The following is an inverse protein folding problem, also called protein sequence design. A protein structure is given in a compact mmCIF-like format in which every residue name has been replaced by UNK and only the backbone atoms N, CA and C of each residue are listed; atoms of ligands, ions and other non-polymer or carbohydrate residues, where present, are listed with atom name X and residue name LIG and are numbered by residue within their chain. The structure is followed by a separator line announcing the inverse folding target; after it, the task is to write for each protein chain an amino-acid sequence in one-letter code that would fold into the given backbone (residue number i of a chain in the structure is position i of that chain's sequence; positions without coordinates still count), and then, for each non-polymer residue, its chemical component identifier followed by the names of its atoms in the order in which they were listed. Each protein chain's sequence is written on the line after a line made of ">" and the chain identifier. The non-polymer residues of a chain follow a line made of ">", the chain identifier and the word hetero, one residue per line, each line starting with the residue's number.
data_IF_548042809719
#
_entry.id   IF_548042809719
#
_cell.length_a   1.000
_cell.length_b   1.000
_cell.length_c   1.000
_cell.angle_alpha   90.00
_cell.angle_beta   90.00
_cell.angle_gamma   90.00
#
_symmetry.space_group_name_H-M   'P 1'
#
loop_
_entity.id
_entity.type
_entity.pdbx_description
1 polymer ?
#
# COMPACT_ATOMS: atom_id res chain seq x y z
N UNK A 1 -12.63 19.17 -5.02
CA UNK A 1 -11.93 18.15 -5.13
C UNK A 1 -11.06 18.13 -3.76
N UNK A 2 -10.78 17.54 -2.72
CA UNK A 2 -9.86 17.17 -1.96
C UNK A 2 -9.07 15.93 -2.10
N UNK A 3 -7.53 16.01 -1.47
CA UNK A 3 -6.78 14.75 -1.64
C UNK A 3 -5.84 15.32 -2.80
N UNK A 4 -4.88 16.56 -3.13
CA UNK A 4 -4.25 16.71 -3.67
C UNK A 4 -2.66 17.43 -3.12
N UNK A 5 -2.96 18.07 -2.18
CA UNK A 5 -2.55 18.76 -1.47
C UNK A 5 -1.53 17.81 -0.15
N UNK A 6 -1.02 16.93 -0.23
CA UNK A 6 -0.55 15.78 0.57
C UNK A 6 1.10 15.86 1.03
N UNK A 7 1.86 15.32 1.45
CA UNK A 7 3.30 15.44 1.61
C UNK A 7 3.74 14.66 0.46
N UNK A 8 3.24 13.61 -0.62
CA UNK A 8 3.28 13.43 -1.82
C UNK A 8 2.75 13.24 -2.69
N UNK A 9 2.89 14.48 -3.37
CA UNK A 9 2.08 14.90 -4.25
C UNK A 9 1.69 13.74 -5.05
N UNK A 10 2.29 13.16 -5.71
CA UNK A 10 2.56 11.55 -6.75
C UNK A 10 1.71 10.99 -5.88
N UNK A 11 1.09 10.60 -5.04
CA UNK A 11 0.33 9.70 -4.37
C UNK A 11 -0.79 10.61 -3.52
N UNK A 12 -1.82 10.98 -4.57
CA UNK A 12 -3.10 11.50 -4.18
C UNK A 12 -4.17 10.86 -4.69
N UNK A 13 -5.50 10.79 -3.80
CA UNK A 13 -6.53 10.47 -4.08
C UNK A 13 -7.79 11.73 -4.45
N UNK A 14 -8.81 11.03 -4.98
CA UNK A 14 -9.74 11.57 -5.24
C UNK A 14 -11.19 11.38 -4.42
N UNK A 15 -11.63 12.30 -3.39
CA UNK A 15 -12.93 12.40 -2.89
C UNK A 15 -14.07 12.59 -3.63
N UNK A 16 -15.06 11.95 -4.17
CA UNK A 16 -16.20 12.43 -4.56
C UNK A 16 -17.50 12.41 -3.55
N UNK A 17 -17.68 13.59 -2.94
CA UNK A 17 -18.85 13.53 -1.56
C UNK A 17 -20.05 13.37 -1.70
N UNK A 18 -20.10 13.51 -3.35
CA UNK A 18 -21.86 13.26 -3.37
C UNK A 18 -21.97 11.64 -4.43
N UNK A 19 -21.43 11.21 -4.37
CA UNK A 19 -20.69 9.04 -4.38
C UNK A 19 -20.84 8.56 -3.37
N UNK A 20 -19.81 9.16 -2.30
CA UNK A 20 -18.99 9.04 -1.02
C UNK A 20 -18.06 7.98 -1.45
N UNK A 21 -17.35 8.67 -2.38
CA UNK A 21 -16.28 7.54 -3.83
C UNK A 21 -14.82 8.27 -3.54
N UNK A 22 -13.75 7.19 -2.71
CA UNK A 22 -12.35 7.66 -2.91
C UNK A 22 -11.96 6.73 -4.08
N UNK A 23 -11.32 7.70 -5.56
CA UNK A 23 -11.49 7.27 -7.04
C UNK A 23 -9.89 7.05 -7.06
N UNK A 24 -8.98 6.68 -7.26
CA UNK A 24 -7.98 6.84 -7.85
C UNK A 24 -7.34 6.88 -6.60
N UNK A 25 -5.71 6.38 -6.73
CA UNK A 25 -4.46 7.13 -6.40
C UNK A 25 -3.81 5.67 -5.80
N UNK A 26 -2.03 5.92 -6.32
CA UNK A 26 -1.09 4.48 -5.59
C UNK A 26 -1.41 4.12 -3.90
N UNK A 27 -2.23 5.09 -3.33
CA UNK A 27 -1.65 4.70 -1.83
C UNK A 27 -3.38 3.42 -1.56
N UNK A 28 -4.04 2.87 -2.59
CA UNK A 28 -4.99 2.07 -2.35
C UNK A 28 -4.37 0.64 -3.24
N UNK A 29 -4.22 -0.15 -2.41
CA UNK A 29 -4.21 -1.77 -3.00
C UNK A 29 -5.13 -2.43 -2.83
N UNK A 30 -5.67 -3.59 -3.84
CA UNK A 30 -6.49 -4.65 -3.89
C UNK A 30 -6.16 -5.36 -2.80
N UNK A 31 -6.86 -6.19 -2.29
CA UNK A 31 -7.13 -7.01 -0.86
C UNK A 31 -6.36 -8.28 -1.22
N UNK A 32 -5.79 -8.52 -2.86
CA UNK A 32 -5.17 -9.48 -3.13
C UNK A 32 -3.96 -9.55 -4.18
N UNK A 33 -3.73 -8.59 -3.99
CA UNK A 33 -2.33 -8.22 -4.51
C UNK A 33 -1.14 -8.01 -3.32
N UNK A 34 0.29 -8.48 -3.34
CA UNK A 34 1.77 -7.63 -3.00
C UNK A 34 0.95 -6.17 -2.93
N UNK A 35 1.23 -4.73 -2.03
CA UNK A 35 1.54 -3.44 -2.63
C UNK A 35 2.85 -3.43 -2.97
N UNK A 36 3.00 -2.87 -3.96
CA UNK A 36 4.24 -1.81 -4.73
C UNK A 36 4.74 -0.89 -3.61
N UNK A 37 5.71 -1.09 -2.82
CA UNK A 37 6.64 -0.43 -1.65
C UNK A 37 8.08 0.21 -2.43
N UNK A 38 8.48 -0.43 -3.38
CA UNK A 38 9.62 0.16 -3.82
C UNK A 38 9.97 2.06 -4.23
N UNK A 39 8.74 2.63 -3.74
CA UNK A 39 8.87 3.56 -4.16
C UNK A 39 8.57 4.41 -2.95
N UNK A 40 8.02 3.62 -2.06
CA UNK A 40 7.94 4.11 -0.50
C UNK A 40 9.41 3.69 0.26
N UNK A 41 10.65 3.74 -0.03
CA UNK A 41 11.92 3.45 0.25
C UNK A 41 12.19 3.53 1.62
N UNK A 42 11.73 4.71 2.10
CA UNK A 42 12.27 5.57 3.77
C UNK A 42 10.84 5.14 4.89
N UNK A 43 11.35 5.31 6.10
CA UNK A 43 9.92 5.08 7.16
C UNK A 43 9.09 6.34 7.14
N UNK A 44 9.17 7.55 6.75
CA UNK A 44 8.84 8.82 6.49
C UNK A 44 7.64 8.31 5.61
N UNK A 45 8.04 7.89 4.70
CA UNK A 45 7.29 7.66 3.56
C UNK A 45 6.50 6.76 3.51
N UNK A 46 6.60 5.86 4.01
CA UNK A 46 5.68 4.88 4.57
C UNK A 46 4.61 5.22 5.84
N UNK A 47 5.15 5.89 7.08
CA UNK A 47 4.12 6.57 7.95
C UNK A 47 3.37 7.35 7.06
N UNK A 48 3.25 8.33 6.14
CA UNK A 48 3.07 9.26 5.23
C UNK A 48 1.93 8.44 4.38
N UNK A 49 2.11 7.25 4.08
CA UNK A 49 1.30 6.15 4.03
C UNK A 49 -0.07 6.06 4.34
N UNK A 50 0.98 5.30 5.49
CA UNK A 50 -0.66 5.04 6.22
C UNK A 50 -1.63 6.08 6.57
N UNK A 51 -1.00 7.31 7.13
CA UNK A 51 -1.85 8.82 7.42
C UNK A 51 -2.64 9.38 6.05
N UNK A 52 -2.25 8.59 4.94
CA UNK A 52 -3.18 8.92 3.77
C UNK A 52 -4.19 7.87 3.52
N UNK A 53 -3.89 6.80 4.43
CA UNK A 53 -5.04 5.62 4.61
C UNK A 53 -6.32 5.97 5.60
N UNK A 54 -5.61 6.44 6.98
CA UNK A 54 -6.16 6.81 7.67
C UNK A 54 -7.35 8.06 7.66
N UNK A 55 -6.66 8.91 6.91
CA UNK A 55 -7.55 10.10 6.40
C UNK A 55 -9.00 9.56 5.55
N UNK A 56 -8.43 8.69 4.35
CA UNK A 56 -9.53 8.00 3.50
C UNK A 56 -10.75 7.44 4.49
N UNK A 57 -10.09 6.56 5.64
CA UNK A 57 -11.11 6.03 6.41
C UNK A 57 -12.04 6.96 7.20
N UNK A 58 -11.14 8.31 7.58
CA UNK A 58 -12.37 9.18 8.26
C UNK A 58 -13.53 9.98 7.88
N UNK A 59 -12.94 9.76 5.94
CA UNK A 59 -14.36 9.69 5.13
C UNK A 59 -15.09 9.15 5.11
N UNK A 60 -15.81 7.94 5.57
CA UNK A 60 -16.31 6.84 5.53
C UNK A 60 -17.07 6.08 4.08
N UNK A 61 -16.10 6.23 3.35
CA UNK A 61 -16.69 6.06 1.76
C UNK A 61 -17.26 4.53 1.69
N UNK A 62 -18.53 4.73 0.83
CA UNK A 62 -18.96 3.84 0.41
C UNK A 62 -18.25 2.86 -0.90
N UNK A 63 -18.02 3.58 -1.68
CA UNK A 63 -16.88 3.02 -2.86
C UNK A 63 -15.76 3.15 -2.41
N UNK A 64 -14.69 2.44 -2.69
CA UNK A 64 -13.31 2.58 -2.73
C UNK A 64 -12.60 1.84 -3.77
N UNK A 65 -11.54 2.54 -4.87
CA UNK A 65 -11.43 2.01 -6.16
C UNK A 65 -10.28 2.00 -5.64
N UNK A 66 -9.39 0.91 -5.95
CA UNK A 66 -8.16 0.53 -5.56
C UNK A 66 -6.84 0.93 -6.39
N UNK A 67 -5.61 1.57 -6.41
CA UNK A 67 -5.10 1.94 -8.01
C UNK A 67 -4.41 1.13 -8.55
N UNK A 68 -4.51 -0.37 -7.61
CA UNK A 68 -3.58 -1.56 -8.11
C UNK A 68 -4.64 -2.83 -7.59
N UNK A 69 -5.14 -3.82 -8.70
CA UNK A 69 -5.91 -4.70 -8.04
C UNK A 69 -6.15 -5.63 -8.92
N UNK A 70 -6.50 -7.22 -8.58
CA UNK A 70 -6.76 -8.39 -10.02
C UNK A 70 -8.43 -8.01 -9.21
N UNK A 71 -8.91 -8.90 -10.60
CA UNK A 71 -10.24 -9.05 -10.58
C UNK A 71 -10.94 -9.88 -9.20
N UNK A 72 -12.01 -9.52 -8.65
CA UNK A 72 -12.68 -9.72 -7.58
C UNK A 72 -11.97 -9.27 -6.29
N UNK A 73 -11.20 -8.13 -6.28
CA UNK A 73 -10.67 -7.50 -5.09
C UNK A 73 -12.18 -6.77 -4.54
N UNK A 74 -12.00 -5.86 -3.25
CA UNK A 74 -12.48 -5.45 -2.62
C UNK A 74 -12.49 -3.92 -2.91
N UNK A 75 -14.18 -3.23 -3.50
CA UNK A 75 -14.10 -1.95 -4.06
C UNK A 75 -14.91 -1.17 -2.93
N UNK A 76 -13.94 -1.57 -1.54
CA UNK A 76 -14.34 -0.55 -0.59
C UNK A 76 -13.56 -0.17 0.87
N UNK A 77 -13.83 -0.55 1.52
CA UNK A 77 -13.03 0.47 2.72
C UNK A 77 -12.23 -0.93 3.62
N UNK A 78 -12.60 -2.19 2.78
CA UNK A 78 -11.55 -3.61 3.00
C UNK A 78 -10.63 -3.25 2.19
N UNK A 79 -10.57 -2.40 1.22
CA UNK A 79 -9.17 -2.42 0.60
C UNK A 79 -8.41 -1.26 0.96
N UNK A 80 -8.70 -0.37 1.87
CA UNK A 80 -7.89 0.50 2.78
C UNK A 80 -7.49 -0.06 4.32
N UNK A 81 -8.23 -0.89 4.41
CA UNK A 81 -7.88 -1.16 5.45
C UNK A 81 -6.98 -2.71 5.58
N UNK A 82 -6.99 -3.36 4.36
CA UNK A 82 -5.76 -4.25 4.08
C UNK A 82 -4.06 -3.74 3.94
N UNK A 83 -4.78 -2.54 2.70
CA UNK A 83 -3.49 -1.81 2.75
C UNK A 83 -2.86 -1.77 3.55
N UNK A 84 -3.96 -0.76 4.74
CA UNK A 84 -3.21 -0.20 5.89
C UNK A 84 -2.37 -1.31 7.12
N UNK A 85 -2.86 -2.34 6.98
CA UNK A 85 -2.35 -3.67 7.96
C UNK A 85 -1.69 -4.24 6.84
N UNK A 86 -1.00 -4.26 5.90
CA UNK A 86 -0.35 -4.61 5.12
C UNK A 86 1.01 -3.81 5.35
N UNK A 87 1.19 -2.85 5.35
CA UNK A 87 1.95 -1.42 5.66
C UNK A 87 2.45 -1.63 7.28
N UNK A 88 1.50 -2.17 8.24
CA UNK A 88 1.86 -1.81 9.71
C UNK A 88 2.52 -3.55 10.15
N UNK A 89 2.09 -4.58 8.95
CA UNK A 89 3.15 -6.10 9.26
C UNK A 89 4.13 -5.99 8.52
N UNK A 90 4.65 -5.00 7.31
CA UNK A 90 6.08 -4.87 6.43
C UNK A 90 7.12 -4.03 7.85
N UNK A 91 6.54 -2.64 8.22
CA UNK A 91 7.00 -2.29 9.24
C UNK A 91 7.64 -3.30 10.36
N UNK A 92 6.54 -3.81 11.52
CA UNK A 92 7.31 -5.07 12.27
C UNK A 92 8.17 -6.51 11.13
N UNK A 93 8.14 -6.34 10.10
CA UNK A 93 8.70 -7.34 9.46
C UNK A 93 10.18 -7.09 9.41
N UNK A 94 10.30 -5.57 8.76
CA UNK A 94 11.60 -5.25 8.22
C UNK A 94 12.88 -5.08 9.38
N UNK A 95 13.39 -4.76 10.53
CA UNK A 95 14.13 -4.95 11.18
C UNK A 95 14.63 -6.01 11.64
N UNK A 96 13.45 -7.11 11.38
CA UNK A 96 13.68 -9.17 11.89
C UNK A 96 14.41 -9.59 10.88
N UNK A 97 14.29 -9.17 9.38
CA UNK A 97 14.81 -9.90 8.57
C UNK A 97 16.02 -9.24 8.08
N UNK A 98 17.02 -9.83 7.93
CA UNK A 98 18.61 -9.33 7.42
C UNK A 98 18.50 -9.11 5.80
N UNK A 99 17.76 -9.73 5.21
CA UNK A 99 17.90 -9.49 3.48
C UNK A 99 16.46 -9.86 2.67
N UNK A 100 16.10 -9.39 1.45
CA UNK A 100 15.31 -9.62 1.16
C UNK A 100 14.43 -11.33 1.01
N UNK A 101 15.58 -12.06 0.77
CA UNK A 101 14.52 -13.10 0.65
C UNK A 101 13.90 -13.50 2.05
N UNK A 102 14.77 -13.39 3.07
CA UNK A 102 14.11 -13.26 4.78
C UNK A 102 12.79 -12.23 4.92
N UNK A 103 12.74 -11.51 4.46
CA UNK A 103 11.45 -10.39 4.28
C UNK A 103 10.43 -11.45 3.73
N UNK A 104 10.75 -11.26 2.68
CA UNK A 104 9.64 -11.93 1.31
C UNK A 104 9.18 -13.38 2.11
N UNK A 105 10.13 -14.04 2.26
CA UNK A 105 9.51 -15.63 2.96
C UNK A 105 8.81 -14.92 4.56
N UNK A 106 8.67 -13.75 5.63
CA UNK A 106 7.50 -13.28 6.79
C UNK A 106 6.53 -12.47 6.06
N UNK A 107 6.92 -11.70 4.85
CA UNK A 107 6.01 -11.29 4.21
C UNK A 107 4.57 -12.39 3.60
N UNK A 108 5.16 -13.53 2.90
CA UNK A 108 4.41 -14.53 2.90
C UNK A 108 4.11 -15.53 3.45
N UNK A 109 4.32 -15.74 4.39
CA UNK A 109 3.88 -16.29 5.77
C UNK A 109 2.48 -15.60 6.54
N UNK A 110 2.56 -14.18 6.56
CA UNK A 110 1.48 -13.16 6.62
C UNK A 110 0.77 -13.58 5.70
N UNK A 111 0.66 -13.41 4.41
CA UNK A 111 -0.33 -13.12 3.37
C UNK A 111 0.05 -14.22 2.40
N UNK A 112 -0.18 -15.53 2.35
CA UNK A 112 -0.11 -17.05 1.65
C UNK A 112 -0.72 -16.95 0.24
N UNK A 113 -1.80 -16.11 0.18
CA UNK A 113 -2.63 -16.16 -0.91
C UNK A 113 -2.77 -14.35 -1.85
N UNK A 114 -2.18 -13.75 -1.28
CA UNK A 114 -1.74 -12.47 -2.20
C UNK A 114 -1.15 -12.95 -3.35
N UNK A 115 -1.35 -12.91 -4.57
CA UNK A 115 -0.88 -12.74 -5.75
C UNK A 115 0.66 -11.40 -6.13
N UNK A 116 0.79 -11.54 -7.24
CA UNK A 116 2.09 -10.13 -7.53
C UNK A 116 3.10 -10.62 -7.14
N UNK A 117 3.33 -11.70 -6.68
CA UNK A 117 5.06 -11.79 -5.91
C UNK A 117 5.70 -10.68 -6.03
N UNK A 118 5.71 -10.68 -7.97
CA UNK A 118 6.86 -9.99 -8.46
C UNK A 118 6.90 -8.54 -7.67
N UNK A 119 6.21 -7.81 -7.22
CA UNK A 119 6.01 -6.68 -6.46
C UNK A 119 6.79 -7.09 -5.14
N UNK A 120 6.50 -7.98 -4.38
CA UNK A 120 7.04 -8.32 -3.83
C UNK A 120 8.39 -8.34 -3.25
N UNK A 121 8.43 -9.29 -4.23
CA UNK A 121 10.36 -9.88 -4.34
C UNK A 121 11.18 -8.30 -4.96
N UNK A 122 10.69 -7.31 -5.98
CA UNK A 122 11.20 -6.13 -6.07
C UNK A 122 11.18 -4.82 -4.99
N UNK A 123 10.22 -4.67 -4.35
CA UNK A 123 10.11 -3.80 -3.00
C UNK A 123 10.61 -4.66 -1.93
N UNK A 124 10.85 -5.67 -1.24
CA UNK A 124 11.98 -6.48 -0.78
C UNK A 124 13.64 -6.28 -1.15
N UNK A 125 13.43 -6.48 -2.22
CA UNK A 125 15.38 -5.91 -2.88
C UNK A 125 15.76 -4.41 -2.13
N UNK A 126 14.71 -3.69 -2.75
CA UNK A 126 14.91 -2.16 -2.40
C UNK A 126 14.72 -1.85 -1.35
N UNK A 127 13.61 -2.60 -0.57
CA UNK A 127 14.20 -2.03 0.98
C UNK A 127 15.17 -2.50 2.11
N UNK A 128 15.70 -3.49 1.51
CA UNK A 128 17.13 -4.31 2.10
C UNK A 128 18.38 -3.75 1.56
N UNK A 129 17.80 -2.90 0.42
CA UNK A 129 19.22 -1.67 -0.40
C UNK A 129 19.93 -2.64 -0.90
N UNK A 130 19.40 -4.01 -1.66
CA UNK A 130 20.33 -4.91 -1.92
C UNK A 130 19.99 -4.64 -4.05
N UNK A 131 18.85 -3.69 -4.70
CA UNK A 131 18.99 -3.18 -5.58
C UNK A 131 18.14 -1.77 -5.07
N UNK A 132 19.20 -0.99 -6.46
CA UNK A 132 18.90 0.93 -5.98
C UNK A 132 17.72 0.80 -7.27
N UNK A 133 16.81 1.28 -6.64
CA UNK A 133 15.47 2.29 -7.41
C UNK A 133 14.94 3.11 -7.25
N UNK A 134 14.54 4.06 -8.77
CA UNK A 134 14.24 5.82 -8.88
C UNK A 134 13.12 5.82 -8.17
N UNK A 135 14.11 7.60 -7.51
CA UNK A 135 12.30 8.04 -6.91
C UNK A 135 12.36 9.10 -7.48
#
# INVERSE_FOLDING_TARGET
>A
MKGLNGPTPDSTFVWIPSLKAVVGGVPVAGDNIHPWIADNQTVESRAHWQQTLESIKALKPQVVVPGHFLPGAAQTLESVTFTHNYLTTLESELPKAKNSAELIAAMQQHYPKLQDGSSLELSAKVLKGEMKWPQ
#
